data_IF_833653959638
#
_entry.id   IF_833653959638
#
_cell.length_a   1.000
_cell.length_b   1.000
_cell.length_c   1.000
_cell.angle_alpha   90.00
_cell.angle_beta   90.00
_cell.angle_gamma   90.00
#
_symmetry.space_group_name_H-M   'P 1'
#
loop_
_entity.id
_entity.type
_entity.pdbx_description
1 polymer ?
2 polymer ?
3 water ?
#
# COMPACT_ATOMS: atom_id res chain seq x y z
N UNK A 1 -11.75 -0.06 26.47
CA UNK A 1 -12.61 0.74 25.62
C UNK A 1 -11.83 1.28 24.42
N UNK A 2 -12.54 1.53 23.33
CA UNK A 2 -11.93 2.08 22.13
C UNK A 2 -11.72 3.58 22.32
N UNK A 3 -10.51 4.04 22.04
CA UNK A 3 -10.17 5.44 22.24
C UNK A 3 -11.10 6.35 21.43
N UNK A 4 -11.60 7.42 22.07
CA UNK A 4 -12.55 8.30 21.41
C UNK A 4 -11.99 8.94 20.14
N UNK A 5 -10.69 9.23 20.12
CA UNK A 5 -10.12 9.82 18.91
C UNK A 5 -10.25 8.88 17.72
N UNK A 6 -10.20 7.57 17.96
CA UNK A 6 -10.35 6.61 16.86
C UNK A 6 -11.77 6.60 16.34
N UNK A 7 -12.76 6.79 17.23
CA UNK A 7 -14.14 6.89 16.77
C UNK A 7 -14.32 8.12 15.90
N UNK A 8 -13.63 9.21 16.24
CA UNK A 8 -13.67 10.41 15.42
C UNK A 8 -13.05 10.17 14.04
N UNK A 9 -11.93 9.44 13.98
CA UNK A 9 -11.35 9.10 12.68
C UNK A 9 -12.34 8.28 11.86
N UNK A 10 -12.99 7.30 12.50
CA UNK A 10 -14.03 6.50 11.82
C UNK A 10 -15.10 7.40 11.22
N UNK A 11 -15.56 8.38 12.00
CA UNK A 11 -16.60 9.29 11.50
C UNK A 11 -16.11 10.06 10.29
N UNK A 12 -14.84 10.49 10.30
CA UNK A 12 -14.32 11.25 9.17
C UNK A 12 -14.16 10.37 7.94
N UNK A 13 -13.53 9.20 8.12
CA UNK A 13 -13.30 8.31 7.00
C UNK A 13 -14.59 7.88 6.34
N UNK A 14 -15.65 7.79 7.12
CA UNK A 14 -16.91 7.24 6.63
C UNK A 14 -17.81 8.31 6.05
N UNK A 15 -17.39 9.56 6.10
CA UNK A 15 -18.22 10.65 5.59
C UNK A 15 -18.37 10.53 4.08
N UNK A 16 -19.54 10.87 3.54
CA UNK A 16 -19.71 10.83 2.09
C UNK A 16 -18.64 11.65 1.40
N UNK A 17 -18.08 11.09 0.33
CA UNK A 17 -17.13 11.77 -0.56
C UNK A 17 -15.79 12.09 0.09
N UNK A 18 -15.47 11.51 1.27
CA UNK A 18 -14.21 11.84 1.93
C UNK A 18 -13.02 11.67 1.00
N UNK A 19 -13.01 10.61 0.19
CA UNK A 19 -11.87 10.29 -0.66
C UNK A 19 -12.06 10.74 -2.11
N UNK A 20 -13.12 11.50 -2.40
CA UNK A 20 -13.38 11.90 -3.79
C UNK A 20 -12.24 12.73 -4.37
N UNK A 21 -11.47 13.43 -3.53
CA UNK A 21 -10.33 14.21 -4.05
C UNK A 21 -9.34 13.35 -4.82
N UNK A 22 -9.32 12.04 -4.60
CA UNK A 22 -8.39 11.19 -5.32
C UNK A 22 -8.61 11.21 -6.83
N UNK A 23 -9.80 11.64 -7.28
CA UNK A 23 -10.06 11.70 -8.70
C UNK A 23 -9.13 12.70 -9.41
N UNK A 24 -8.57 13.65 -8.67
CA UNK A 24 -7.68 14.66 -9.24
C UNK A 24 -6.22 14.40 -8.94
N UNK A 25 -5.86 13.24 -8.40
CA UNK A 25 -4.49 13.01 -8.00
C UNK A 25 -3.62 12.56 -9.16
N UNK A 26 -2.46 13.17 -9.29
CA UNK A 26 -1.40 12.64 -10.16
C UNK A 26 -0.70 11.53 -9.37
N UNK A 27 -1.14 10.30 -9.60
CA UNK A 27 -0.72 9.17 -8.76
C UNK A 27 0.79 8.96 -8.83
N UNK A 28 1.34 8.89 -10.04
CA UNK A 28 2.76 8.57 -10.16
C UNK A 28 3.63 9.65 -9.53
N UNK A 29 3.27 10.91 -9.77
CA UNK A 29 4.06 12.00 -9.20
C UNK A 29 4.02 11.98 -7.68
N UNK A 30 2.83 11.74 -7.09
CA UNK A 30 2.70 11.75 -5.64
C UNK A 30 3.47 10.60 -5.02
N UNK A 31 3.36 9.39 -5.60
CA UNK A 31 4.09 8.24 -5.05
C UNK A 31 5.59 8.39 -5.23
N UNK A 32 6.02 8.92 -6.39
CA UNK A 32 7.44 9.20 -6.57
C UNK A 32 7.95 10.15 -5.49
N UNK A 33 7.19 11.21 -5.21
CA UNK A 33 7.58 12.14 -4.15
C UNK A 33 7.63 11.45 -2.80
N UNK A 34 6.66 10.59 -2.50
CA UNK A 34 6.67 9.87 -1.23
C UNK A 34 7.82 8.89 -1.13
N UNK A 35 8.32 8.40 -2.26
CA UNK A 35 9.45 7.47 -2.22
C UNK A 35 10.79 8.18 -2.11
N UNK A 36 10.83 9.51 -2.25
CA UNK A 36 12.08 10.23 -2.13
C UNK A 36 12.46 10.36 -0.66
N UNK A 37 13.73 10.60 -0.37
CA UNK A 37 14.17 10.54 1.04
C UNK A 37 13.44 11.49 1.98
N UNK A 38 13.14 12.72 1.57
CA UNK A 38 12.54 13.65 2.51
C UNK A 38 11.28 13.04 3.14
N UNK A 39 10.33 12.64 2.30
CA UNK A 39 9.10 12.07 2.84
C UNK A 39 9.35 10.68 3.42
N UNK A 40 10.08 9.84 2.69
CA UNK A 40 10.22 8.44 3.11
C UNK A 40 10.92 8.33 4.46
N UNK A 41 11.98 9.13 4.67
CA UNK A 41 12.69 9.10 5.94
C UNK A 41 11.79 9.58 7.08
N UNK A 42 10.99 10.60 6.81
CA UNK A 42 10.12 11.11 7.85
C UNK A 42 9.03 10.10 8.20
N UNK A 43 8.43 9.48 7.20
CA UNK A 43 7.42 8.46 7.45
C UNK A 43 8.01 7.32 8.27
N UNK A 44 9.17 6.82 7.85
CA UNK A 44 9.80 5.72 8.58
C UNK A 44 10.19 6.12 10.00
N UNK A 45 10.61 7.36 10.21
CA UNK A 45 10.88 7.81 11.57
C UNK A 45 9.65 7.73 12.45
N UNK A 46 8.49 8.18 11.93
CA UNK A 46 7.24 8.03 12.68
C UNK A 46 6.95 6.57 12.96
N UNK A 47 7.05 5.73 11.91
CA UNK A 47 6.75 4.32 12.05
C UNK A 47 7.64 3.66 13.08
N UNK A 48 8.94 3.90 12.98
CA UNK A 48 9.88 3.26 13.89
C UNK A 48 9.65 3.69 15.34
N UNK A 49 9.34 4.96 15.56
CA UNK A 49 9.07 5.42 16.92
C UNK A 49 7.81 4.78 17.46
N UNK A 50 6.76 4.71 16.65
CA UNK A 50 5.50 4.15 17.11
C UNK A 50 5.60 2.65 17.32
N UNK A 51 6.45 1.98 16.55
CA UNK A 51 6.62 0.54 16.67
C UNK A 51 7.22 0.13 18.01
N UNK A 52 7.90 1.05 18.69
CA UNK A 52 8.44 0.73 20.01
C UNK A 52 7.40 0.90 21.11
N UNK A 53 6.25 1.49 20.83
CA UNK A 53 5.24 1.73 21.83
C UNK A 53 4.37 0.49 22.01
N UNK A 54 3.54 0.52 23.05
CA UNK A 54 2.65 -0.57 23.42
C UNK A 54 1.21 -0.07 23.37
N UNK A 55 0.35 -0.79 22.66
CA UNK A 55 -1.04 -0.39 22.49
C UNK A 55 -2.00 -1.45 23.02
N UNK A 56 -3.15 -0.97 23.52
CA UNK A 56 -4.21 -1.83 24.00
C UNK A 56 -4.79 -2.65 22.86
N UNK A 57 -5.27 -3.85 23.19
CA UNK A 57 -5.74 -4.74 22.12
C UNK A 57 -7.01 -4.22 21.45
N UNK A 58 -7.92 -3.61 22.22
CA UNK A 58 -9.12 -3.09 21.56
C UNK A 58 -8.77 -1.97 20.59
N UNK A 59 -7.79 -1.12 20.95
CA UNK A 59 -7.37 -0.07 20.02
C UNK A 59 -6.71 -0.67 18.78
N UNK A 60 -5.83 -1.65 18.94
CA UNK A 60 -5.20 -2.28 17.77
C UNK A 60 -6.27 -2.91 16.88
N UNK A 61 -7.19 -3.64 17.48
CA UNK A 61 -8.25 -4.26 16.69
C UNK A 61 -9.06 -3.20 15.95
N UNK A 62 -9.40 -2.12 16.64
CA UNK A 62 -10.17 -1.06 15.99
C UNK A 62 -9.36 -0.37 14.90
N UNK A 63 -8.06 -0.17 15.11
CA UNK A 63 -7.22 0.42 14.08
C UNK A 63 -7.22 -0.45 12.82
N UNK A 64 -7.22 -1.77 12.99
CA UNK A 64 -7.32 -2.62 11.81
C UNK A 64 -8.62 -2.40 11.05
N UNK A 65 -9.73 -2.13 11.76
CA UNK A 65 -10.98 -1.81 11.06
C UNK A 65 -10.89 -0.45 10.37
N UNK A 66 -10.14 0.49 10.95
CA UNK A 66 -9.93 1.78 10.29
C UNK A 66 -9.08 1.63 9.03
N UNK A 67 -8.05 0.78 9.09
CA UNK A 67 -7.24 0.50 7.91
C UNK A 67 -8.10 -0.08 6.79
N UNK A 68 -8.99 -1.01 7.13
CA UNK A 68 -9.82 -1.63 6.09
C UNK A 68 -10.74 -0.61 5.45
N UNK A 69 -11.36 0.25 6.25
CA UNK A 69 -12.19 1.32 5.73
C UNK A 69 -11.39 2.27 4.85
N UNK A 70 -10.24 2.73 5.34
CA UNK A 70 -9.43 3.64 4.54
C UNK A 70 -9.03 3.00 3.23
N UNK A 71 -8.61 1.74 3.28
CA UNK A 71 -8.20 1.06 2.06
C UNK A 71 -9.36 0.98 1.08
N UNK A 72 -10.49 0.43 1.52
CA UNK A 72 -11.57 0.12 0.59
C UNK A 72 -12.30 1.37 0.13
N UNK A 73 -12.54 2.33 1.04
CA UNK A 73 -13.24 3.54 0.63
C UNK A 73 -12.40 4.31 -0.39
N UNK A 74 -11.08 4.34 -0.22
CA UNK A 74 -10.25 5.00 -1.22
C UNK A 74 -10.13 4.19 -2.50
N UNK A 75 -10.13 2.86 -2.39
CA UNK A 75 -10.03 2.02 -3.58
C UNK A 75 -11.24 2.20 -4.49
N UNK A 76 -12.41 2.46 -3.90
CA UNK A 76 -13.63 2.67 -4.67
C UNK A 76 -13.54 3.90 -5.56
N UNK A 77 -12.69 4.86 -5.22
CA UNK A 77 -12.63 6.09 -5.99
C UNK A 77 -11.76 5.94 -7.24
N UNK A 78 -10.54 5.42 -7.10
CA UNK A 78 -9.63 5.33 -8.23
C UNK A 78 -9.02 3.94 -8.43
N UNK A 79 -9.39 2.94 -7.62
CA UNK A 79 -9.01 1.55 -7.91
C UNK A 79 -7.49 1.40 -8.08
N UNK A 80 -6.73 2.08 -7.21
CA UNK A 80 -5.28 2.00 -7.26
C UNK A 80 -4.79 1.35 -5.97
N UNK A 81 -4.18 0.17 -6.08
CA UNK A 81 -3.80 -0.58 -4.88
C UNK A 81 -2.71 0.12 -4.08
N UNK A 82 -1.71 0.70 -4.75
CA UNK A 82 -0.63 1.34 -4.01
C UNK A 82 -1.13 2.56 -3.25
N UNK A 83 -1.97 3.39 -3.90
CA UNK A 83 -2.55 4.52 -3.19
C UNK A 83 -3.32 4.03 -1.97
N UNK A 84 -4.23 3.07 -2.19
CA UNK A 84 -5.05 2.59 -1.08
C UNK A 84 -4.20 1.97 0.03
N UNK A 85 -3.13 1.26 -0.35
CA UNK A 85 -2.20 0.73 0.64
C UNK A 85 -1.51 1.83 1.43
N UNK A 86 -1.09 2.90 0.77
CA UNK A 86 -0.40 3.98 1.47
C UNK A 86 -1.36 4.70 2.41
N UNK A 87 -2.62 4.86 2.00
CA UNK A 87 -3.62 5.50 2.85
C UNK A 87 -3.87 4.65 4.07
N UNK A 88 -4.01 3.33 3.88
CA UNK A 88 -4.17 2.42 5.01
C UNK A 88 -3.00 2.53 6.00
N UNK A 89 -1.77 2.49 5.49
CA UNK A 89 -0.61 2.65 6.35
C UNK A 89 -0.62 4.00 7.05
N UNK A 90 -0.97 5.07 6.32
CA UNK A 90 -1.04 6.40 6.95
C UNK A 90 -2.03 6.38 8.11
N UNK A 91 -3.20 5.81 7.88
CA UNK A 91 -4.23 5.75 8.91
C UNK A 91 -3.74 4.95 10.13
N UNK A 92 -2.93 3.91 9.90
CA UNK A 92 -2.36 3.17 11.01
C UNK A 92 -1.53 4.09 11.91
N UNK A 93 -0.60 4.84 11.32
CA UNK A 93 0.28 5.66 12.15
C UNK A 93 -0.41 6.93 12.67
N UNK A 94 -1.35 7.47 11.91
CA UNK A 94 -2.20 8.57 12.40
C UNK A 94 -2.93 8.11 13.65
N UNK A 95 -3.57 6.94 13.56
CA UNK A 95 -4.36 6.44 14.68
C UNK A 95 -3.51 6.23 15.91
N UNK A 96 -2.36 5.59 15.74
CA UNK A 96 -1.48 5.34 16.89
C UNK A 96 -1.00 6.66 17.48
N UNK A 97 -0.71 7.64 16.63
CA UNK A 97 -0.28 8.94 17.13
C UNK A 97 -1.38 9.61 17.96
N UNK A 98 -2.63 9.53 17.52
CA UNK A 98 -3.71 10.10 18.30
C UNK A 98 -3.86 9.40 19.64
N UNK A 99 -3.75 8.07 19.67
CA UNK A 99 -3.94 7.33 20.92
C UNK A 99 -2.86 7.72 21.92
N UNK A 100 -1.63 7.94 21.44
CA UNK A 100 -0.54 8.38 22.30
C UNK A 100 -0.59 9.86 22.63
N UNK A 101 -1.58 10.60 22.11
CA UNK A 101 -1.72 12.03 22.35
C UNK A 101 -0.46 12.78 21.93
N UNK A 102 0.12 12.36 20.81
CA UNK A 102 1.40 12.95 20.42
C UNK A 102 1.20 14.39 19.98
N UNK A 103 1.99 15.28 20.57
CA UNK A 103 1.98 16.68 20.20
C UNK A 103 3.08 16.93 19.18
N UNK A 104 2.87 17.97 18.35
CA UNK A 104 3.78 18.28 17.25
C UNK A 104 4.00 17.07 16.35
N UNK A 105 2.96 16.26 16.15
CA UNK A 105 3.12 14.99 15.45
C UNK A 105 2.99 15.21 13.94
N UNK A 106 4.04 14.85 13.18
CA UNK A 106 3.99 14.93 11.71
C UNK A 106 2.88 14.07 11.14
N UNK A 107 2.64 12.89 11.74
CA UNK A 107 1.54 12.05 11.30
C UNK A 107 0.22 12.80 11.33
N UNK A 108 0.00 13.59 12.39
CA UNK A 108 -1.27 14.29 12.53
C UNK A 108 -1.27 15.61 11.76
N UNK A 109 -0.24 16.43 11.93
CA UNK A 109 -0.26 17.78 11.33
C UNK A 109 0.06 17.77 9.84
N UNK A 110 0.69 16.70 9.33
CA UNK A 110 0.87 16.55 7.90
C UNK A 110 -0.04 15.48 7.29
N UNK A 111 0.07 14.22 7.71
CA UNK A 111 -0.69 13.19 7.00
C UNK A 111 -2.19 13.35 7.20
N UNK A 112 -2.64 13.37 8.46
CA UNK A 112 -4.08 13.42 8.71
C UNK A 112 -4.66 14.76 8.25
N UNK A 113 -3.97 15.85 8.57
CA UNK A 113 -4.41 17.16 8.08
C UNK A 113 -4.54 17.19 6.56
N UNK A 114 -3.62 16.55 5.84
CA UNK A 114 -3.78 16.46 4.40
C UNK A 114 -5.13 15.83 4.03
N UNK A 115 -5.42 14.64 4.56
CA UNK A 115 -6.67 13.99 4.21
C UNK A 115 -7.87 14.89 4.53
N UNK A 116 -7.84 15.54 5.69
CA UNK A 116 -8.96 16.40 6.08
C UNK A 116 -9.13 17.58 5.14
N UNK A 117 -8.05 18.01 4.47
CA UNK A 117 -8.09 19.10 3.50
C UNK A 117 -8.20 18.60 2.06
N UNK A 118 -8.57 17.35 1.87
CA UNK A 118 -8.80 16.85 0.53
C UNK A 118 -7.53 16.68 -0.27
N UNK A 119 -6.45 16.23 0.37
CA UNK A 119 -5.22 15.98 -0.36
C UNK A 119 -4.55 14.70 0.11
N UNK A 120 -3.95 14.00 -0.86
CA UNK A 120 -3.11 12.85 -0.57
C UNK A 120 -1.75 13.36 -0.10
N UNK A 121 -1.32 13.04 1.12
CA UNK A 121 -0.07 13.64 1.63
C UNK A 121 1.16 13.13 0.88
N UNK A 122 2.04 14.05 0.55
CA UNK A 122 3.27 13.69 -0.14
C UNK A 122 4.38 14.64 0.32
N UNK B 19 -3.17 3.01 -21.51
CA UNK B 19 -2.73 2.61 -20.17
C UNK B 19 -3.91 2.30 -19.25
N UNK B 20 -3.88 1.13 -18.63
CA UNK B 20 -4.79 0.77 -17.57
C UNK B 20 -3.96 0.33 -16.37
N UNK B 21 -4.26 0.86 -15.19
CA UNK B 21 -3.38 0.65 -14.04
C UNK B 21 -4.13 0.07 -12.86
N UNK B 22 -3.55 -0.96 -12.26
CA UNK B 22 -4.00 -1.51 -11.00
C UNK B 22 -3.21 -0.97 -9.81
N UNK B 23 -2.02 -0.44 -10.07
CA UNK B 23 -1.16 0.04 -9.02
C UNK B 23 -0.50 -1.04 -8.18
N UNK B 24 -0.58 -2.31 -8.60
CA UNK B 24 0.00 -3.43 -7.84
C UNK B 24 1.22 -4.01 -8.57
N UNK B 25 2.37 -3.44 -8.27
CA UNK B 25 3.65 -4.01 -8.67
C UNK B 25 4.10 -5.06 -7.67
N UNK B 26 4.65 -6.16 -8.18
CA UNK B 26 5.22 -7.21 -7.38
C UNK B 26 6.55 -7.58 -8.03
N UNK B 27 7.69 -7.37 -7.35
CA UNK B 27 7.79 -6.65 -6.08
C UNK B 27 7.37 -5.18 -6.18
N UNK B 28 7.03 -4.60 -5.04
CA UNK B 28 6.56 -3.22 -5.02
C UNK B 28 7.66 -2.28 -5.52
N UNK B 29 7.23 -1.13 -6.09
CA UNK B 29 8.17 -0.15 -6.61
C UNK B 29 9.16 0.29 -5.52
N UNK B 30 8.65 0.71 -4.36
CA UNK B 30 9.53 1.23 -3.32
C UNK B 30 10.52 0.17 -2.86
N UNK B 31 10.08 -1.08 -2.77
CA UNK B 31 10.94 -2.17 -2.29
C UNK B 31 11.97 -2.58 -3.34
N UNK B 32 11.70 -2.32 -4.62
CA UNK B 32 12.63 -2.69 -5.68
C UNK B 32 13.69 -1.65 -5.94
N UNK B 33 13.56 -0.47 -5.36
CA UNK B 33 14.47 0.62 -5.66
C UNK B 33 15.90 0.20 -5.34
N UNK B 34 16.81 0.43 -6.30
CA UNK B 34 18.20 0.07 -6.12
C UNK B 34 18.54 -1.37 -6.43
N UNK B 35 17.56 -2.23 -6.67
CA UNK B 35 17.79 -3.63 -6.98
C UNK B 35 17.82 -3.87 -8.47
N UNK B 36 18.29 -5.04 -8.91
CA UNK B 36 18.38 -5.28 -10.35
C UNK B 36 17.04 -5.12 -11.06
N UNK B 37 15.94 -5.42 -10.39
CA UNK B 37 14.60 -5.33 -10.92
C UNK B 37 13.89 -4.05 -10.50
N UNK B 38 14.66 -3.01 -10.15
CA UNK B 38 14.09 -1.71 -9.90
C UNK B 38 13.14 -1.33 -11.03
N UNK B 39 12.09 -0.61 -10.67
CA UNK B 39 11.14 -0.13 -11.67
C UNK B 39 10.82 1.34 -11.44
N UNK B 40 10.74 2.10 -12.54
CA UNK B 40 10.32 3.50 -12.49
C UNK B 40 8.85 3.57 -12.87
N UNK B 41 8.10 4.49 -12.26
CA UNK B 41 6.65 4.49 -12.45
C UNK B 41 6.27 4.91 -13.86
N UNK B 42 7.17 5.59 -14.59
CA UNK B 42 6.88 5.91 -15.98
C UNK B 42 6.91 4.68 -16.86
N UNK B 43 7.50 3.57 -16.37
CA UNK B 43 7.64 2.36 -17.17
C UNK B 43 6.32 1.58 -17.11
N UNK B 44 5.48 1.75 -18.13
CA UNK B 44 4.19 1.08 -18.21
C UNK B 44 4.28 -0.28 -18.88
N UNK B 45 5.49 -0.75 -19.18
CA UNK B 45 5.72 -2.08 -19.72
C UNK B 45 5.84 -3.13 -18.63
N UNK B 46 6.38 -2.77 -17.47
CA UNK B 46 6.53 -3.75 -16.39
C UNK B 46 5.16 -4.34 -16.04
N UNK B 47 4.97 -5.65 -16.11
CA UNK B 47 3.66 -6.22 -15.76
C UNK B 47 3.30 -5.99 -14.31
N UNK B 48 2.01 -5.74 -14.08
CA UNK B 48 1.46 -5.59 -12.75
C UNK B 48 0.29 -6.56 -12.57
N UNK B 49 -0.20 -6.66 -11.35
CA UNK B 49 -1.28 -7.61 -11.03
C UNK B 49 -2.61 -6.88 -11.00
N UNK B 50 -3.63 -7.46 -11.63
CA UNK B 50 -4.97 -6.87 -11.69
C UNK B 50 -5.93 -7.84 -11.04
N UNK B 51 -6.61 -7.47 -9.95
CA UNK B 51 -7.51 -8.41 -9.29
C UNK B 51 -8.73 -8.73 -10.15
N UNK B 52 -9.10 -10.00 -10.18
CA UNK B 52 -10.24 -10.48 -10.95
C UNK B 52 -11.37 -10.87 -10.02
N UNK B 53 -12.56 -10.99 -10.60
CA UNK B 53 -13.70 -11.53 -9.89
C UNK B 53 -14.58 -10.46 -9.31
N UNK B 54 -15.58 -10.92 -8.55
CA UNK B 54 -16.42 -10.00 -7.82
C UNK B 54 -15.68 -9.47 -6.61
N UNK B 55 -15.94 -8.21 -6.29
CA UNK B 55 -15.42 -7.54 -5.11
C UNK B 55 -13.90 -7.45 -5.16
N UNK B 56 -13.34 -6.85 -6.22
CA UNK B 56 -11.88 -6.70 -6.27
C UNK B 56 -11.30 -5.91 -5.12
N UNK B 57 -12.05 -4.97 -4.53
CA UNK B 57 -11.51 -4.24 -3.38
C UNK B 57 -11.12 -5.19 -2.25
N UNK B 58 -11.85 -6.29 -2.09
CA UNK B 58 -11.53 -7.21 -1.02
C UNK B 58 -10.30 -8.03 -1.34
N UNK B 59 -10.15 -8.47 -2.60
CA UNK B 59 -8.91 -9.14 -2.99
C UNK B 59 -7.74 -8.19 -2.82
N UNK B 60 -7.90 -6.94 -3.23
CA UNK B 60 -6.83 -5.94 -3.08
C UNK B 60 -6.50 -5.74 -1.61
N UNK B 61 -7.52 -5.65 -0.75
CA UNK B 61 -7.29 -5.50 0.68
C UNK B 61 -6.57 -6.71 1.27
N UNK B 62 -6.96 -7.91 0.87
CA UNK B 62 -6.31 -9.12 1.37
C UNK B 62 -4.84 -9.15 0.95
N UNK B 63 -4.54 -8.77 -0.29
CA UNK B 63 -3.16 -8.69 -0.73
C UNK B 63 -2.40 -7.64 0.08
N UNK B 64 -3.00 -6.46 0.28
CA UNK B 64 -2.37 -5.43 1.09
C UNK B 64 -2.06 -5.93 2.49
N UNK B 65 -3.04 -6.56 3.12
CA UNK B 65 -2.85 -6.93 4.51
C UNK B 65 -1.81 -8.04 4.66
N UNK B 66 -1.80 -8.99 3.72
CA UNK B 66 -0.78 -10.04 3.77
C UNK B 66 0.61 -9.43 3.58
N UNK B 67 0.75 -8.50 2.65
CA UNK B 67 2.04 -7.85 2.44
C UNK B 67 2.42 -6.99 3.65
N UNK B 68 1.46 -6.29 4.26
CA UNK B 68 1.77 -5.51 5.44
C UNK B 68 2.33 -6.38 6.55
N UNK B 69 1.80 -7.61 6.65
CA UNK B 69 2.20 -8.55 7.70
C UNK B 69 3.61 -9.10 7.46
N UNK B 70 4.00 -9.34 6.21
CA UNK B 70 5.26 -10.03 5.92
C UNK B 70 6.35 -9.06 5.48
N UNK B 71 6.04 -8.14 4.57
CA UNK B 71 7.01 -7.21 4.04
C UNK B 71 7.12 -5.98 4.91
N UNK B 72 5.99 -5.51 5.41
CA UNK B 72 5.93 -4.38 6.30
C UNK B 72 5.25 -3.19 5.66
N UNK B 73 5.61 -1.99 6.12
CA UNK B 73 5.01 -0.79 5.55
C UNK B 73 5.33 -0.62 4.07
N UNK B 74 4.48 0.13 3.35
CA UNK B 74 4.77 0.43 1.97
C UNK B 74 6.01 1.31 1.83
N UNK B 75 6.24 2.22 2.78
CA UNK B 75 7.40 3.08 2.76
C UNK B 75 8.62 2.30 3.27
N UNK B 76 9.79 2.87 3.05
CA UNK B 76 11.01 2.30 3.59
C UNK B 76 11.59 1.18 2.72
N UNK B 77 12.88 0.95 2.92
CA UNK B 77 13.57 -0.17 2.30
C UNK B 77 13.03 -1.50 2.83
N UNK B 78 13.11 -2.52 1.99
CA UNK B 78 12.97 -3.88 2.50
C UNK B 78 14.30 -4.34 3.09
N UNK B 79 14.34 -4.68 4.37
CA UNK B 79 15.63 -5.00 5.03
C UNK B 79 16.05 -6.43 4.75
N UNK B 80 16.38 -6.71 3.49
CA UNK B 80 16.76 -8.07 3.14
C UNK B 80 17.21 -8.16 1.71
N UNK B 81 17.63 -9.37 1.32
CA UNK B 81 18.16 -9.62 0.00
C UNK B 81 17.03 -9.75 -1.05
N UNK B 82 17.44 -9.74 -2.33
CA UNK B 82 16.49 -9.99 -3.41
C UNK B 82 15.77 -11.32 -3.21
N UNK B 83 16.52 -12.37 -2.80
CA UNK B 83 15.92 -13.67 -2.54
C UNK B 83 14.88 -13.57 -1.43
N UNK B 84 15.24 -12.91 -0.32
CA UNK B 84 14.29 -12.77 0.76
C UNK B 84 13.05 -11.99 0.34
N UNK B 85 13.22 -11.01 -0.54
CA UNK B 85 12.07 -10.20 -0.95
C UNK B 85 11.08 -11.02 -1.76
N UNK B 86 11.55 -11.78 -2.74
CA UNK B 86 10.66 -12.71 -3.44
C UNK B 86 10.09 -13.76 -2.51
N UNK B 87 10.91 -14.31 -1.60
CA UNK B 87 10.39 -15.27 -0.62
C UNK B 87 9.27 -14.64 0.19
N UNK B 88 9.39 -13.34 0.49
CA UNK B 88 8.39 -12.65 1.32
C UNK B 88 7.04 -12.58 0.62
N UNK B 89 7.03 -12.26 -0.67
CA UNK B 89 5.77 -12.31 -1.41
C UNK B 89 5.20 -13.71 -1.44
N UNK B 90 6.05 -14.73 -1.61
CA UNK B 90 5.53 -16.09 -1.65
C UNK B 90 4.94 -16.49 -0.31
N UNK B 91 5.57 -16.08 0.79
CA UNK B 91 4.99 -16.32 2.11
C UNK B 91 3.67 -15.56 2.28
N UNK B 92 3.66 -14.28 1.91
CA UNK B 92 2.45 -13.47 2.04
C UNK B 92 1.29 -14.08 1.26
N UNK B 93 1.57 -14.68 0.12
CA UNK B 93 0.53 -15.16 -0.78
C UNK B 93 0.20 -16.64 -0.59
N UNK B 94 0.86 -17.30 0.37
CA UNK B 94 0.77 -18.75 0.47
C UNK B 94 -0.67 -19.23 0.67
N UNK B 95 -1.47 -18.48 1.44
CA UNK B 95 -2.85 -18.88 1.74
C UNK B 95 -3.88 -18.02 1.00
N UNK B 96 -3.51 -17.49 -0.17
CA UNK B 96 -4.42 -16.68 -0.97
C UNK B 96 -4.79 -17.35 -2.29
N UNK B 97 -4.77 -18.68 -2.35
CA UNK B 97 -5.01 -19.36 -3.62
C UNK B 97 -6.43 -19.21 -4.15
N UNK B 98 -7.36 -18.71 -3.35
CA UNK B 98 -8.71 -18.45 -3.86
C UNK B 98 -8.81 -17.14 -4.62
N UNK B 99 -7.80 -16.26 -4.51
CA UNK B 99 -7.77 -15.03 -5.27
C UNK B 99 -7.29 -15.31 -6.68
N UNK B 100 -7.82 -14.57 -7.64
CA UNK B 100 -7.35 -14.63 -9.02
C UNK B 100 -6.95 -13.25 -9.49
N UNK B 101 -5.83 -13.18 -10.22
CA UNK B 101 -5.31 -11.95 -10.79
C UNK B 101 -4.91 -12.19 -12.24
N UNK B 102 -4.91 -11.12 -13.03
CA UNK B 102 -4.17 -11.09 -14.28
C UNK B 102 -2.81 -10.46 -14.03
N UNK B 103 -1.80 -10.91 -14.77
CA UNK B 103 -0.45 -10.33 -14.74
C UNK B 103 -0.17 -9.79 -16.14
N UNK B 104 -0.12 -8.46 -16.28
CA UNK B 104 0.02 -7.88 -17.61
C UNK B 104 0.57 -6.45 -17.53
N UNK B 105 1.18 -6.03 -18.62
CA UNK B 105 1.66 -4.65 -18.71
C UNK B 105 0.50 -3.67 -18.71
N UNK B 106 0.57 -2.60 -17.95
CA UNK B 106 -0.41 -1.50 -18.14
C UNK B 106 -0.54 -1.02 -19.58
N UNK B 107 0.56 -0.98 -20.34
CA UNK B 107 0.47 -0.53 -21.74
C UNK B 107 0.11 -1.64 -22.71
N UNK B 108 -0.17 -2.84 -22.22
CA UNK B 108 -0.65 -3.95 -23.03
C UNK B 108 0.40 -4.74 -23.76
N UNK B 109 1.69 -4.38 -23.63
CA UNK B 109 2.72 -5.01 -24.44
C UNK B 109 2.93 -6.48 -24.07
N UNK B 110 2.84 -6.83 -22.78
CA UNK B 110 2.98 -8.21 -22.35
C UNK B 110 1.77 -8.67 -21.55
N UNK B 111 1.42 -9.95 -21.72
CA UNK B 111 0.44 -10.63 -20.87
C UNK B 111 1.08 -11.92 -20.38
N UNK B 112 1.32 -12.01 -19.07
CA UNK B 112 1.99 -13.16 -18.51
C UNK B 112 1.03 -14.23 -17.99
N UNK B 113 -0.12 -13.82 -17.48
CA UNK B 113 -1.08 -14.77 -16.96
C UNK B 113 -2.46 -14.14 -16.85
N UNK B 114 -3.48 -14.99 -16.96
CA UNK B 114 -4.88 -14.58 -16.88
C UNK B 114 -5.53 -15.49 -15.85
N UNK B 115 -6.17 -14.90 -14.85
CA UNK B 115 -6.86 -15.65 -13.81
C UNK B 115 -5.95 -16.64 -13.10
N UNK B 116 -4.81 -16.15 -12.62
CA UNK B 116 -3.85 -16.98 -11.90
C UNK B 116 -3.89 -16.62 -10.42
N UNK B 117 -3.34 -17.51 -9.60
CA UNK B 117 -3.24 -17.21 -8.18
C UNK B 117 -2.14 -16.17 -7.94
N UNK B 118 -2.20 -15.46 -6.79
CA UNK B 118 -1.08 -14.56 -6.46
C UNK B 118 0.26 -15.28 -6.39
N UNK B 119 0.30 -16.50 -5.84
CA UNK B 119 1.55 -17.25 -5.81
C UNK B 119 2.09 -17.47 -7.22
N UNK B 120 1.24 -17.91 -8.14
CA UNK B 120 1.65 -18.12 -9.52
C UNK B 120 2.14 -16.82 -10.14
N UNK B 121 1.49 -15.71 -9.83
CA UNK B 121 1.92 -14.42 -10.36
C UNK B 121 3.37 -14.12 -10.01
N UNK B 122 3.78 -14.44 -8.78
CA UNK B 122 5.18 -14.21 -8.42
C UNK B 122 6.11 -15.02 -9.30
N UNK B 123 5.76 -16.28 -9.57
CA UNK B 123 6.58 -17.11 -10.46
C UNK B 123 6.67 -16.48 -11.86
N UNK B 124 5.53 -16.07 -12.40
CA UNK B 124 5.50 -15.49 -13.74
C UNK B 124 6.36 -14.23 -13.82
N UNK B 125 6.28 -13.37 -12.81
CA UNK B 125 7.09 -12.16 -12.84
C UNK B 125 8.57 -12.50 -12.74
N UNK B 126 8.93 -13.44 -11.86
CA UNK B 126 10.34 -13.82 -11.73
C UNK B 126 10.88 -14.32 -13.06
N UNK B 127 10.11 -15.15 -13.76
CA UNK B 127 10.55 -15.67 -15.06
C UNK B 127 10.72 -14.54 -16.05
N UNK B 128 9.74 -13.63 -16.11
CA UNK B 128 9.82 -12.52 -17.05
C UNK B 128 11.05 -11.66 -16.76
N UNK B 129 11.28 -11.32 -15.50
CA UNK B 129 12.43 -10.49 -15.15
C UNK B 129 13.73 -11.16 -15.56
N UNK B 130 13.82 -12.47 -15.34
CA UNK B 130 15.03 -13.20 -15.75
C UNK B 130 15.22 -13.11 -17.26
N UNK B 131 14.17 -13.38 -18.02
CA UNK B 131 14.26 -13.25 -19.46
C UNK B 131 14.72 -11.86 -19.89
N UNK B 132 14.29 -10.84 -19.17
CA UNK B 132 14.62 -9.45 -19.49
C UNK B 132 15.99 -9.03 -18.99
N UNK B 133 16.69 -9.91 -18.27
CA UNK B 133 18.01 -9.59 -17.76
C UNK B 133 18.04 -8.80 -16.46
N UNK B 134 16.99 -8.89 -15.65
CA UNK B 134 16.76 -7.96 -14.56
C UNK B 134 16.88 -8.58 -13.18
N UNK B 135 17.55 -9.72 -13.06
CA UNK B 135 17.77 -10.33 -11.76
C UNK B 135 19.23 -10.24 -11.32
#
# INVERSE_FOLDING_TARGET
MINNKLIEIDNCLSAPSFFDFLKSLNVDSALDSRDEPEFDDCWMSEFNSLDKESFQDDDIEFIDSLREKAFKYSFRVINNAEISSRISDDIEIISKSFVLEKENSWSITHLWSSYKNGKFPE
GSSHHHHHHENLYFQGMGVSESGHHVPAVRKSKGRPFEVSRFDKTRPTLFPRGENPEHSAWRLHHAERDVIGPRQGDFPGSDKELFDAYRKAYSKLDDIRVDVKSPNGTYTLGTNVTPSKAVDLIEVWLKGQGLM
#
